data_IF_019059385903
#
_entry.id   IF_019059385903
#
_cell.length_a   1.000
_cell.length_b   1.000
_cell.length_c   1.000
_cell.angle_alpha   90.00
_cell.angle_beta   90.00
_cell.angle_gamma   90.00
#
_symmetry.space_group_name_H-M   'P 1'
#
loop_
_entity.id
_entity.type
_entity.pdbx_description
1 polymer ?
#
# COMPACT_ATOMS: atom_id res chain seq x y z
N UNK A 1 -24.67 -25.14 30.97
CA UNK A 1 -22.98 -25.63 30.90
C UNK A 1 -22.41 -23.66 30.50
N UNK A 2 -21.88 -22.83 31.43
CA UNK A 2 -21.79 -21.57 31.12
C UNK A 2 -19.54 -21.90 30.93
N UNK A 3 -18.96 -21.45 29.20
CA UNK A 3 -17.85 -22.16 29.34
C UNK A 3 -17.08 -20.40 28.87
N UNK A 4 -16.37 -19.99 30.32
CA UNK A 4 -15.68 -19.04 29.84
C UNK A 4 -14.41 -18.86 28.97
N UNK A 5 -14.38 -18.41 28.09
CA UNK A 5 -13.62 -17.72 26.61
C UNK A 5 -13.18 -16.09 27.10
N UNK A 6 -12.19 -15.88 27.35
CA UNK A 6 -10.80 -14.99 27.30
C UNK A 6 -11.75 -13.37 27.47
N UNK A 7 -11.42 -12.68 28.43
CA UNK A 7 -11.10 -11.23 27.85
C UNK A 7 -9.95 -11.06 27.39
N UNK A 8 -10.24 -10.52 26.25
CA UNK A 8 -9.25 -10.04 24.87
C UNK A 8 -8.70 -8.71 25.57
N UNK A 9 -7.42 -9.16 26.63
CA UNK A 9 -7.33 -7.73 26.65
C UNK A 9 -6.86 -6.68 25.70
N UNK A 10 -7.29 -5.59 25.19
CA UNK A 10 -7.13 -4.74 24.17
C UNK A 10 -5.85 -4.21 23.96
N UNK A 11 -5.26 -4.83 22.61
CA UNK A 11 -3.62 -4.24 23.11
C UNK A 11 -3.19 -2.98 22.97
N UNK A 12 -2.78 -2.21 23.65
CA UNK A 12 -2.48 -1.03 23.29
C UNK A 12 -1.95 -0.47 22.35
N UNK A 13 -1.73 0.75 21.82
CA UNK A 13 -0.67 1.10 20.65
C UNK A 13 0.52 1.20 20.87
N UNK A 14 0.89 1.43 22.04
CA UNK A 14 2.52 1.19 22.03
C UNK A 14 2.68 -0.31 21.85
N UNK A 15 2.01 -1.43 22.38
CA UNK A 15 2.41 -2.77 22.11
C UNK A 15 2.30 -3.17 20.23
N UNK A 16 1.37 -2.43 19.68
CA UNK A 16 1.17 -3.02 18.72
C UNK A 16 2.49 -2.21 17.60
N UNK A 17 2.56 -0.69 18.15
CA UNK A 17 4.08 -0.44 17.11
C UNK A 17 5.13 -0.95 17.63
N UNK A 18 5.14 -1.31 18.99
CA UNK A 18 6.43 -2.14 19.10
C UNK A 18 6.31 -3.63 18.24
N UNK A 19 5.48 -4.41 17.98
CA UNK A 19 4.96 -5.79 17.27
C UNK A 19 5.47 -4.84 15.92
N UNK A 20 4.61 -3.97 15.52
CA UNK A 20 5.24 -3.26 13.87
C UNK A 20 6.86 -3.40 13.48
N UNK A 21 7.88 -2.37 14.88
CA UNK A 21 8.91 -2.56 14.70
C UNK A 21 9.55 -3.80 14.42
N UNK A 22 9.45 -4.52 15.32
CA UNK A 22 9.96 -6.18 15.31
C UNK A 22 9.78 -7.10 13.94
N UNK A 23 8.56 -6.89 13.91
CA UNK A 23 8.06 -7.97 12.31
C UNK A 23 8.12 -6.84 10.56
N UNK A 24 8.32 -5.58 10.95
CA UNK A 24 8.54 -5.03 9.65
C UNK A 24 9.53 -3.91 9.57
N UNK A 25 9.24 -2.83 10.35
CA UNK A 25 10.42 -1.66 10.49
C UNK A 25 11.78 -2.23 10.60
N UNK A 26 12.05 -2.85 11.28
CA UNK A 26 13.24 -3.52 11.55
C UNK A 26 14.40 -4.22 10.47
N UNK A 27 13.58 -4.39 9.38
CA UNK A 27 13.59 -5.06 8.52
C UNK A 27 13.80 -4.60 6.96
N UNK A 28 12.68 -3.66 6.78
CA UNK A 28 11.95 -2.82 5.92
C UNK A 28 13.47 -2.06 5.63
N UNK A 29 13.47 -1.05 6.64
CA UNK A 29 14.43 -0.11 6.74
C UNK A 29 16.44 -0.08 6.13
N UNK A 30 15.88 -1.17 6.44
CA UNK A 30 17.41 -2.27 6.25
C UNK A 30 17.81 -2.89 4.60
N UNK A 31 16.77 -2.91 4.11
CA UNK A 31 17.12 -3.48 2.91
C UNK A 31 16.09 -2.75 1.70
N UNK A 32 16.79 -3.27 0.35
CA UNK A 32 15.76 -2.62 -0.85
C UNK A 32 14.75 -3.86 -1.63
N UNK A 33 15.07 -4.84 -0.70
CA UNK A 33 14.09 -6.12 -1.07
C UNK A 33 12.46 -6.05 -0.92
N UNK A 34 12.04 -6.08 -2.40
CA UNK A 34 10.92 -6.45 -2.74
C UNK A 34 10.29 -7.54 -2.34
N UNK A 35 11.10 -8.22 -2.12
CA UNK A 35 10.29 -9.72 -2.10
C UNK A 35 9.87 -9.91 -0.94
N UNK A 36 9.63 -9.18 0.25
CA UNK A 36 9.30 -9.26 1.81
C UNK A 36 7.62 -8.61 1.45
N UNK A 37 7.69 -7.70 0.21
CA UNK A 37 6.52 -6.71 0.35
C UNK A 37 5.19 -7.88 1.06
N UNK A 38 4.55 -8.85 0.14
CA UNK A 38 3.97 -9.60 0.71
C UNK A 38 3.49 -10.05 2.66
N UNK A 39 4.93 -10.17 2.91
CA UNK A 39 5.21 -10.48 4.28
C UNK A 39 4.99 -9.30 5.35
N UNK A 40 5.03 -7.89 4.46
CA UNK A 40 4.73 -6.95 5.41
C UNK A 40 3.40 -6.64 5.32
N UNK A 41 2.29 -6.66 4.04
CA UNK A 41 1.43 -6.36 3.37
C UNK A 41 0.62 -7.64 4.33
N UNK A 42 0.87 -8.25 4.92
CA UNK A 42 -0.08 -9.45 6.48
C UNK A 42 0.26 -9.29 7.34
N UNK A 43 1.53 -9.04 7.67
CA UNK A 43 1.57 -7.91 9.03
C UNK A 43 1.02 -7.02 9.60
N UNK A 44 1.09 -5.95 8.80
CA UNK A 44 0.25 -4.85 8.53
C UNK A 44 -1.39 -5.10 8.57
N UNK A 45 -1.65 -6.43 8.10
CA UNK A 45 -3.57 -6.64 8.35
C UNK A 45 -3.49 -7.38 9.90
N UNK A 46 -2.66 -8.62 10.16
CA UNK A 46 -2.68 -8.89 11.52
C UNK A 46 -2.59 -7.59 12.41
N UNK A 47 -2.03 -6.84 12.60
CA UNK A 47 -1.68 -5.51 13.46
C UNK A 47 -2.57 -4.75 13.92
N UNK A 48 -3.26 -4.42 12.58
CA UNK A 48 -4.58 -3.49 12.15
C UNK A 48 -5.98 -4.13 12.36
N UNK A 49 -6.34 -5.27 12.37
CA UNK A 49 -7.18 -5.81 11.78
C UNK A 49 -7.57 -7.44 12.43
N UNK A 50 -6.04 -8.53 12.05
CA UNK A 50 -6.38 -9.47 12.80
C UNK A 50 -5.07 -10.64 13.28
N UNK A 51 -5.62 -10.13 14.32
CA UNK A 51 -4.27 -10.52 15.35
C UNK A 51 -3.59 -11.77 15.16
N UNK A 52 -5.07 -12.52 15.16
CA UNK A 52 -4.99 -13.87 14.90
C UNK A 52 -4.35 -14.66 13.78
N UNK A 53 -4.43 -13.61 12.66
CA UNK A 53 -3.82 -14.09 11.07
C UNK A 53 -2.29 -14.83 11.43
N UNK A 54 -2.40 -16.07 10.94
CA UNK A 54 -1.23 -16.90 10.04
C UNK A 54 -0.41 -16.44 9.52
N UNK A 55 0.48 -15.14 9.29
CA UNK A 55 0.62 -14.90 8.00
C UNK A 55 1.32 -15.78 6.92
N UNK A 56 2.15 -17.64 7.96
CA UNK A 56 2.86 -17.85 7.38
C UNK A 56 1.93 -18.87 6.23
N UNK A 57 0.59 -19.39 6.59
CA UNK A 57 0.11 -19.66 6.55
C UNK A 57 -0.72 -19.12 5.16
N UNK A 58 -1.02 -17.62 4.71
CA UNK A 58 -1.46 -17.17 3.89
C UNK A 58 -0.07 -17.00 2.52
N UNK A 59 1.04 -16.93 2.93
CA UNK A 59 2.15 -16.97 2.52
C UNK A 59 2.42 -18.18 1.44
N UNK A 60 2.34 -19.43 2.25
CA UNK A 60 1.97 -20.89 2.05
C UNK A 60 1.11 -21.24 0.55
N UNK A 61 0.05 -19.96 1.14
CA UNK A 61 -1.60 -20.15 -0.65
C UNK A 61 -1.12 -19.46 -1.10
N UNK A 62 -0.82 -18.06 -1.09
CA UNK A 62 -0.22 -17.21 -2.12
C UNK A 62 1.23 -17.79 -3.07
N UNK A 63 1.81 -18.58 -2.26
CA UNK A 63 3.35 -19.57 -3.31
C UNK A 63 2.98 -20.86 -3.52
N UNK A 64 1.51 -21.64 -3.44
CA UNK A 64 0.62 -22.68 -4.02
C UNK A 64 0.13 -22.04 -5.28
N UNK A 65 -0.13 -20.78 -5.34
CA UNK A 65 -0.85 -19.85 -6.39
C UNK A 65 0.34 -19.79 -7.79
N UNK A 66 1.22 -19.53 -6.82
CA UNK A 66 2.59 -19.17 -7.50
C UNK A 66 3.10 -20.66 -8.12
N UNK A 67 2.97 -21.44 -7.92
CA UNK A 67 3.14 -22.86 -8.49
C UNK A 67 2.61 -23.21 -9.92
N UNK A 68 1.46 -23.15 -9.08
CA UNK A 68 0.34 -23.41 -10.31
C UNK A 68 0.58 -22.81 -11.75
N UNK A 69 1.28 -21.18 -11.69
CA UNK A 69 1.83 -20.45 -12.50
C UNK A 69 2.64 -21.07 -13.25
N UNK A 70 3.45 -21.31 -12.40
CA UNK A 70 5.16 -22.33 -13.31
C UNK A 70 4.46 -23.78 -13.80
N UNK A 71 3.52 -24.36 -13.60
CA UNK A 71 3.02 -25.31 -14.40
C UNK A 71 2.81 -24.90 -15.55
N UNK A 72 1.33 -23.98 -15.40
CA UNK A 72 1.03 -23.75 -16.64
C UNK A 72 2.42 -22.53 -17.28
N UNK A 73 3.49 -21.90 -17.03
CA UNK A 73 4.16 -21.31 -18.03
C UNK A 73 5.17 -22.48 -18.41
N UNK A 74 5.47 -23.44 -17.41
CA UNK A 74 6.11 -24.64 -18.00
C UNK A 74 5.56 -25.54 -19.41
N UNK A 75 4.12 -26.11 -19.24
CA UNK A 75 3.05 -26.80 -20.01
C UNK A 75 3.17 -25.78 -21.33
N UNK A 76 2.62 -24.43 -21.60
CA UNK A 76 2.42 -23.69 -22.31
C UNK A 76 3.15 -23.16 -23.31
N UNK A 77 4.16 -22.45 -22.63
CA UNK A 77 5.79 -21.71 -23.47
C UNK A 77 6.72 -22.31 -23.65
N UNK A 78 6.88 -22.55 -24.76
CA UNK A 78 8.05 -22.80 -25.87
C UNK A 78 9.26 -21.89 -25.39
N UNK A 79 10.31 -22.47 -25.18
CA UNK A 79 11.71 -21.56 -24.64
C UNK A 79 12.59 -21.55 -26.19
N UNK A 80 12.88 -20.21 -25.86
CA UNK A 80 13.03 -18.91 -24.95
C UNK A 80 11.53 -18.27 -25.02
N UNK A 81 11.02 -18.06 -23.65
CA UNK A 81 10.11 -17.38 -23.22
C UNK A 81 10.25 -15.69 -23.80
N UNK A 82 9.17 -15.35 -24.16
CA UNK A 82 8.74 -13.69 -24.19
C UNK A 82 7.76 -12.91 -22.93
N UNK A 83 8.84 -12.06 -22.81
CA UNK A 83 7.99 -11.46 -21.18
C UNK A 83 6.36 -11.42 -21.07
N UNK A 84 6.13 -10.74 -22.45
CA UNK A 84 4.99 -10.55 -22.49
C UNK A 84 4.14 -11.86 -22.69
N UNK A 85 4.44 -12.89 -23.31
CA UNK A 85 3.79 -13.83 -23.11
C UNK A 85 3.92 -14.32 -21.50
N UNK A 86 4.81 -14.57 -20.55
CA UNK A 86 4.93 -14.43 -19.18
C UNK A 86 3.79 -13.81 -18.73
N UNK A 87 3.91 -12.78 -19.02
CA UNK A 87 2.49 -11.62 -17.99
C UNK A 87 1.20 -12.24 -18.55
N UNK A 88 0.97 -12.46 -20.08
CA UNK A 88 -0.34 -13.06 -20.25
C UNK A 88 -0.92 -14.38 -19.58
N UNK A 89 0.33 -15.08 -18.89
CA UNK A 89 0.01 -15.98 -18.12
C UNK A 89 -0.52 -15.99 -16.95
N UNK A 90 0.15 -15.11 -16.20
CA UNK A 90 -0.25 -14.55 -15.23
C UNK A 90 -1.62 -13.80 -14.89
N UNK A 91 -1.77 -13.07 -15.99
CA UNK A 91 -3.02 -12.42 -15.76
C UNK A 91 -3.97 -13.26 -16.32
N UNK A 92 -3.96 -14.33 -17.08
CA UNK A 92 -5.31 -15.48 -17.31
C UNK A 92 -5.03 -16.27 -15.93
N UNK A 93 -3.93 -16.29 -15.22
CA UNK A 93 -4.35 -17.28 -13.72
C UNK A 93 -5.14 -15.92 -12.85
N UNK A 94 -4.75 -15.42 -12.79
CA UNK A 94 -4.95 -13.96 -11.59
C UNK A 94 -6.58 -13.48 -12.24
N UNK A 95 -6.69 -13.26 -13.29
CA UNK A 95 -8.03 -11.90 -13.04
C UNK A 95 -8.97 -13.12 -14.26
N UNK A 96 -8.38 -13.95 -15.01
CA UNK A 96 -9.10 -14.89 -15.93
C UNK A 96 -9.78 -16.09 -15.12
N UNK A 97 -9.10 -16.77 -14.99
CA UNK A 97 -9.64 -17.97 -13.91
C UNK A 97 -9.76 -17.54 -12.87
N UNK A 98 -8.63 -17.39 -11.66
CA UNK A 98 -9.40 -17.44 -10.32
C UNK A 98 -10.35 -15.66 -10.00
N UNK A 99 -10.27 -14.56 -11.22
CA UNK A 99 -11.53 -13.42 -10.72
C UNK A 99 -11.07 -12.49 -10.01
N UNK A 100 -9.49 -12.36 -9.94
CA UNK A 100 -9.48 -11.14 -9.26
C UNK A 100 -9.75 -9.98 -9.94
N UNK A 101 -10.27 -8.76 -9.32
CA UNK A 101 -10.87 -7.75 -9.54
C UNK A 101 -10.64 -6.41 -8.91
N UNK A 102 -10.90 -5.06 -9.87
CA UNK A 102 -10.30 -4.25 -8.99
C UNK A 102 -11.98 -3.87 -7.95
N UNK A 103 -11.70 -3.48 -6.92
CA UNK A 103 -12.72 -2.36 -6.29
C UNK A 103 -13.39 -1.35 -6.65
N UNK A 104 -13.64 -0.95 -7.67
CA UNK A 104 -14.40 0.21 -8.61
C UNK A 104 -15.98 1.15 -7.27
N UNK A 105 -16.56 -0.08 -7.33
CA UNK A 105 -17.84 0.67 -6.95
C UNK A 105 -17.70 0.71 -4.95
N UNK A 106 -16.69 0.10 -4.67
CA UNK A 106 -16.17 0.63 -3.03
C UNK A 106 -15.05 0.57 -3.00
N UNK A 107 -14.27 1.38 -3.41
CA UNK A 107 -12.95 1.85 -3.69
C UNK A 107 -12.26 2.23 -2.51
N UNK A 108 -13.01 2.54 -1.44
CA UNK A 108 -12.10 3.87 -0.18
C UNK A 108 -12.91 2.26 0.86
N UNK A 109 -13.60 1.21 0.62
CA UNK A 109 -13.48 -0.04 1.53
C UNK A 109 -12.02 -0.17 2.20
N UNK A 110 -11.67 -0.20 3.50
CA UNK A 110 -10.75 -0.23 4.35
C UNK A 110 -10.52 -2.00 4.00
N UNK A 111 -11.11 -3.10 3.93
CA UNK A 111 -11.03 -4.35 3.22
C UNK A 111 -10.16 -4.47 2.38
N UNK A 112 -10.23 -3.55 1.12
CA UNK A 112 -9.31 -3.39 0.12
C UNK A 112 -8.13 -3.61 -0.06
N UNK A 113 -7.90 -2.99 1.29
CA UNK A 113 -6.52 -2.70 2.10
C UNK A 113 -5.49 -4.13 2.51
N UNK A 114 -6.94 -4.84 2.87
CA UNK A 114 -5.95 -6.36 3.96
C UNK A 114 -6.00 -7.11 3.18
N UNK A 115 -4.66 -7.86 2.68
CA UNK A 115 -4.11 -8.99 1.70
C UNK A 115 -4.38 -9.96 2.03
N UNK A 116 -4.54 -10.39 3.32
CA UNK A 116 -5.47 -11.54 3.80
C UNK A 116 -7.28 -11.72 3.45
N UNK A 117 -7.80 -10.37 3.16
CA UNK A 117 -8.99 -10.10 2.98
C UNK A 117 -9.65 -10.23 1.16
N UNK A 118 -8.12 -9.38 0.65
CA UNK A 118 -8.17 -9.40 -1.01
C UNK A 118 -7.42 -11.05 -1.39
N UNK A 119 -7.14 -11.59 -0.82
CA UNK A 119 -7.19 -12.98 -1.63
C UNK A 119 -8.70 -14.03 -1.06
N UNK A 120 -9.18 -13.72 -0.10
CA UNK A 120 -9.86 -13.99 0.18
C UNK A 120 -11.32 -14.01 -0.94
N UNK A 121 -11.98 -12.18 -0.85
CA UNK A 121 -12.47 -12.18 -1.54
C UNK A 121 -12.29 -11.64 -3.28
N UNK A 122 -11.12 -11.89 -3.51
CA UNK A 122 -10.51 -11.91 -4.59
C UNK A 122 -10.75 -10.17 -5.75
N UNK A 123 -10.62 -9.16 -4.65
CA UNK A 123 -11.33 -7.80 -4.71
C UNK A 123 -10.42 -7.07 -3.95
N UNK A 124 -10.00 -5.97 -4.66
CA UNK A 124 -8.61 -4.78 -3.84
C UNK A 124 -8.41 -4.16 -4.68
N UNK A 125 -7.86 -3.09 -4.40
CA UNK A 125 -7.13 -1.52 -4.48
C UNK A 125 -5.88 -1.73 -5.59
N UNK A 126 -5.32 -0.66 -6.48
CA UNK A 126 -4.28 -1.19 -6.95
C UNK A 126 -2.87 -1.73 -6.66
N UNK A 127 -2.56 -0.86 -5.18
CA UNK A 127 -1.28 -1.63 -4.67
C UNK A 127 -1.34 -2.78 -4.43
N UNK A 128 -2.63 -3.54 -3.32
CA UNK A 128 -2.27 -4.93 -3.07
C UNK A 128 -3.32 -6.05 -4.31
N UNK A 129 -3.49 -5.84 -5.48
CA UNK A 129 -3.44 -6.46 -6.73
C UNK A 129 -1.88 -6.62 -7.05
N UNK A 130 -1.00 -5.63 -7.04
CA UNK A 130 0.12 -5.66 -7.38
C UNK A 130 1.04 -6.36 -6.34
N UNK A 131 1.08 -5.94 -4.89
CA UNK A 131 1.68 -6.94 -4.40
C UNK A 131 1.71 -8.42 -4.60
N UNK A 132 0.07 -9.17 -4.70
CA UNK A 132 0.03 -10.29 -5.08
C UNK A 132 0.93 -10.53 -6.48
N UNK A 133 0.61 -9.90 -7.35
CA UNK A 133 1.16 -9.95 -8.56
C UNK A 133 2.71 -10.20 -8.84
N UNK A 134 3.34 -9.25 -7.82
CA UNK A 134 5.14 -9.19 -7.59
C UNK A 134 5.23 -10.68 -7.10
N UNK A 135 4.17 -11.08 -6.27
CA UNK A 135 4.61 -12.67 -5.21
C UNK A 135 4.62 -13.69 -6.30
N UNK A 136 3.83 -13.69 -7.25
CA UNK A 136 3.65 -14.75 -8.90
C UNK A 136 4.22 -14.68 -9.28
N UNK A 137 4.60 -13.33 -10.09
CA UNK A 137 5.51 -13.08 -11.22
C UNK A 137 6.82 -13.81 -10.23
N UNK A 138 7.31 -13.46 -9.41
CA UNK A 138 8.40 -13.99 -8.63
C UNK A 138 8.94 -15.37 -8.74
N UNK A 139 7.59 -16.37 -8.65
CA UNK A 139 7.65 -17.75 -8.45
C UNK A 139 8.11 -18.64 -9.81
N UNK A 140 7.97 -17.51 -10.57
CA UNK A 140 8.26 -17.63 -12.23
C UNK A 140 9.27 -17.35 -12.75
N UNK A 141 10.19 -16.64 -12.01
CA UNK A 141 11.67 -16.29 -12.04
C UNK A 141 11.42 -15.25 -12.55
N UNK A 142 10.20 -14.70 -12.85
CA UNK A 142 10.17 -13.33 -13.67
C UNK A 142 10.04 -11.98 -12.89
N UNK A 143 11.55 -11.48 -13.03
CA UNK A 143 11.42 -10.26 -12.31
C UNK A 143 10.56 -8.79 -12.34
N UNK A 144 9.75 -8.85 -11.56
CA UNK A 144 9.35 -7.21 -11.71
C UNK A 144 9.31 -6.37 -10.64
N UNK A 145 9.33 -5.19 -10.72
CA UNK A 145 9.43 -4.08 -9.85
C UNK A 145 8.23 -3.25 -9.73
N UNK A 146 7.90 -2.81 -8.52
CA UNK A 146 6.88 -1.60 -8.25
C UNK A 146 7.28 -0.77 -8.42
N UNK A 147 6.12 0.02 -8.88
CA UNK A 147 6.17 1.90 -9.41
C UNK A 147 5.53 2.65 -8.54
N UNK A 148 5.55 3.51 -7.75
CA UNK A 148 4.88 4.61 -7.11
C UNK A 148 4.21 5.53 -8.33
N UNK A 149 3.42 5.51 -8.92
CA UNK A 149 3.06 5.90 -10.04
C UNK A 149 1.97 6.95 -9.36
N UNK A 150 1.61 8.15 -9.51
CA UNK A 150 1.11 9.42 -8.90
C UNK A 150 -0.72 8.67 -9.12
N UNK A 151 -1.35 8.44 -7.65
CA UNK A 151 -2.46 8.41 -7.59
C UNK A 151 -2.94 6.43 -7.89
N UNK A 152 -2.24 5.91 -9.16
CA UNK A 152 -2.37 4.74 -8.93
C UNK A 152 -1.06 3.84 -8.73
N UNK A 153 -1.39 2.55 -8.40
CA UNK A 153 -0.14 2.02 -8.31
C UNK A 153 -0.24 0.69 -9.37
N UNK A 154 1.40 0.76 -9.69
CA UNK A 154 1.70 0.13 -11.41
C UNK A 154 3.19 -0.55 -10.80
N UNK A 155 3.34 -2.00 -11.24
CA UNK A 155 4.65 -2.74 -11.93
C UNK A 155 5.49 -2.57 -13.17
N UNK A 156 6.44 -2.99 -13.43
CA UNK A 156 7.18 -2.90 -14.13
C UNK A 156 7.90 -4.71 -14.29
N UNK A 157 8.81 -4.73 -15.51
CA UNK A 157 9.63 -5.58 -15.83
C UNK A 157 10.34 -5.08 -16.76
N UNK A 158 11.81 -4.62 -16.34
CA UNK A 158 13.13 -4.36 -17.36
C UNK A 158 13.77 -5.23 -18.03
N UNK A 159 13.34 -5.06 -19.34
CA UNK A 159 13.95 -6.19 -20.51
C UNK A 159 15.44 -6.03 -20.07
N UNK A 160 15.90 -7.21 -20.44
CA UNK A 160 17.43 -8.00 -20.04
C UNK A 160 18.29 -7.26 -20.89
N UNK A 161 18.06 -6.64 -22.20
CA UNK A 161 18.77 -5.63 -22.75
C UNK A 161 18.95 -4.09 -22.41
N UNK A 162 18.49 -3.63 -21.31
CA UNK A 162 18.02 -2.46 -21.37
C UNK A 162 17.39 -1.57 -22.02
N UNK A 163 17.22 -2.42 -23.10
CA UNK A 163 16.48 -1.30 -24.36
C UNK A 163 15.20 -0.83 -24.00
N UNK A 164 14.69 -1.13 -22.61
CA UNK A 164 12.92 -0.47 -22.01
C UNK A 164 12.23 -1.54 -20.96
N UNK A 165 11.49 -0.96 -20.73
CA UNK A 165 10.26 -1.61 -19.79
C UNK A 165 8.97 -1.91 -20.45
N UNK A 166 8.76 -2.66 -19.88
CA UNK A 166 7.16 -3.21 -19.65
C UNK A 166 6.48 -2.94 -18.45
N UNK A 167 5.50 -1.98 -19.00
CA UNK A 167 4.69 -1.17 -17.40
C UNK A 167 3.30 -2.16 -17.53
N UNK A 168 3.08 -2.46 -16.38
CA UNK A 168 1.68 -3.66 -16.15
C UNK A 168 0.51 -2.80 -14.91
N UNK A 169 -0.60 -3.10 -15.46
CA UNK A 169 -1.45 -2.44 -14.41
C UNK A 169 -1.93 -3.79 -13.81
N UNK A 170 -2.31 -4.41 -12.75
CA UNK A 170 -2.76 -5.14 -12.00
C UNK A 170 -4.56 -5.03 -11.61
N UNK A 171 -4.64 -3.54 -11.64
CA UNK A 171 -6.12 -3.33 -11.17
C UNK A 171 -6.98 -3.16 -12.79
N UNK A 172 -6.31 -2.90 -13.29
CA UNK A 172 -6.80 -3.23 -14.56
C UNK A 172 -7.00 -4.26 -15.74
N UNK A 173 -6.68 -5.15 -14.79
CA UNK A 173 -6.47 -6.92 -15.15
C UNK A 173 -5.66 -7.19 -15.69
N UNK A 174 -4.14 -6.55 -15.88
CA UNK A 174 -2.92 -6.73 -15.84
C UNK A 174 -2.62 -6.05 -16.95
N UNK A 175 -2.73 -4.78 -17.48
CA UNK A 175 -2.87 -4.67 -19.26
C UNK A 175 -1.62 -4.06 -18.92
N UNK A 176 -1.24 -4.11 -20.12
CA UNK A 176 0.58 -3.66 -20.35
C UNK A 176 0.08 -2.11 -20.40
N UNK A 177 0.89 -1.24 -20.25
CA UNK A 177 1.08 0.41 -20.44
C UNK A 177 1.70 1.05 -21.02
N UNK A 178 1.25 1.79 -22.24
CA UNK A 178 2.18 2.67 -23.09
C UNK A 178 1.78 3.84 -22.42
N UNK A 179 3.06 4.81 -22.89
CA UNK A 179 3.20 6.17 -22.85
C UNK A 179 1.89 7.11 -22.59
N UNK A 180 0.88 6.79 -23.96
CA UNK A 180 -0.13 7.30 -24.02
C UNK A 180 -1.18 7.27 -22.85
N UNK A 181 -1.16 5.67 -22.50
CA UNK A 181 -1.95 5.50 -21.39
C UNK A 181 -1.49 5.78 -19.83
N UNK A 182 0.02 5.94 -19.61
CA UNK A 182 0.11 6.75 -18.42
C UNK A 182 0.05 7.65 -18.37
N UNK A 183 0.28 8.57 -19.67
CA UNK A 183 -0.34 10.08 -19.59
C UNK A 183 -1.64 10.40 -19.61
N UNK A 184 -2.53 9.54 -19.93
CA UNK A 184 -4.10 9.79 -20.11
C UNK A 184 -4.40 9.51 -18.13
N UNK A 185 -3.94 8.62 -17.76
CA UNK A 185 -3.78 8.56 -15.94
C UNK A 185 -3.12 9.83 -15.03
N UNK A 186 -1.89 10.12 -15.43
CA UNK A 186 -1.73 11.01 -15.01
C UNK A 186 -2.50 12.30 -15.21
N UNK A 187 -3.32 12.98 -16.49
CA UNK A 187 -4.30 13.65 -16.65
C UNK A 187 -5.55 13.89 -16.03
N UNK A 188 -5.84 12.44 -15.65
CA UNK A 188 -7.16 12.30 -15.38
C UNK A 188 -7.20 12.59 -13.76
N UNK A 189 -5.71 12.45 -12.86
CA UNK A 189 -5.11 12.88 -11.88
C UNK A 189 -5.10 14.31 -11.35
N UNK A 190 -4.38 14.65 -12.51
CA UNK A 190 -3.72 16.23 -11.98
C UNK A 190 -4.39 17.28 -13.62
N UNK A 191 -6.22 16.87 -13.67
CA UNK A 191 -6.49 17.61 -15.03
C UNK A 191 -6.11 19.07 -15.32
N UNK A 192 -5.82 20.21 -14.55
CA UNK A 192 -5.08 21.18 -14.79
C UNK A 192 -3.50 21.44 -14.78
N UNK A 193 -2.69 20.63 -13.90
CA UNK A 193 -1.05 20.80 -14.35
C UNK A 193 -0.60 20.33 -15.44
N UNK A 194 -0.70 19.35 -15.95
CA UNK A 194 -0.13 19.31 -17.62
C UNK A 194 1.26 18.69 -17.09
N UNK A 195 1.07 17.66 -16.27
CA UNK A 195 2.67 16.80 -16.15
C UNK A 195 3.21 16.43 -16.85
N UNK A 196 3.78 16.26 -17.19
CA UNK A 196 5.09 15.44 -18.34
C UNK A 196 4.98 14.14 -17.43
N UNK A 197 4.99 13.40 -18.44
CA UNK A 197 5.77 11.83 -18.73
C UNK A 197 6.94 11.73 -18.10
N UNK A 198 7.47 11.46 -17.19
CA UNK A 198 8.73 11.38 -16.94
C UNK A 198 9.41 10.07 -16.62
N UNK A 199 10.73 9.74 -16.92
CA UNK A 199 11.31 8.65 -16.21
C UNK A 199 11.46 8.44 -15.12
N UNK A 200 11.07 9.91 -13.92
CA UNK A 200 11.38 9.70 -12.59
C UNK A 200 10.17 8.98 -12.14
N UNK A 201 8.63 9.20 -12.78
CA UNK A 201 7.44 9.20 -12.76
C UNK A 201 7.18 7.16 -12.38
N UNK A 202 8.59 6.75 -12.97
CA UNK A 202 8.05 4.96 -13.72
C UNK A 202 9.19 4.58 -12.64
N UNK A 203 10.24 5.08 -11.87
CA UNK A 203 11.31 4.54 -11.13
C UNK A 203 10.88 3.48 -10.21
N UNK A 204 11.84 2.49 -10.00
CA UNK A 204 11.50 1.40 -8.87
C UNK A 204 11.00 2.26 -8.01
N UNK A 205 10.31 2.22 -7.25
CA UNK A 205 9.64 2.40 -5.41
C UNK A 205 10.38 0.95 -4.54
N UNK A 206 10.76 2.32 -3.47
CA UNK A 206 11.64 0.86 -2.56
C UNK A 206 10.40 0.29 -1.29
N UNK A 207 10.78 -0.81 -1.16
CA UNK A 207 9.59 -1.13 0.25
C UNK A 207 9.29 -0.43 0.98
N UNK A 208 9.94 0.62 1.51
CA UNK A 208 9.41 1.54 2.66
C UNK A 208 8.44 2.43 2.12
N UNK A 209 8.38 2.89 0.28
CA UNK A 209 7.64 3.70 0.04
C UNK A 209 6.26 2.65 -0.52
N UNK A 210 6.47 1.27 -0.97
CA UNK A 210 5.48 0.92 -1.10
C UNK A 210 4.52 0.50 -0.10
N UNK A 211 4.85 0.31 1.17
CA UNK A 211 4.28 0.27 2.21
C UNK A 211 3.76 1.14 3.13
N UNK A 212 4.63 2.68 3.02
CA UNK A 212 3.71 3.97 3.73
C UNK A 212 2.64 4.35 2.61
N UNK A 213 3.08 3.99 1.01
CA UNK A 213 1.54 3.97 0.65
C UNK A 213 0.66 3.26 1.02
N UNK A 214 0.66 2.02 0.90
CA UNK A 214 -0.30 1.10 1.38
C UNK A 214 -1.23 1.32 2.52
N UNK A 215 -0.17 1.77 3.93
CA UNK A 215 -0.99 2.71 5.13
C UNK A 215 -1.57 3.71 4.81
N UNK A 216 -1.28 4.55 3.82
CA UNK A 216 -2.15 5.87 3.06
C UNK A 216 -3.12 5.83 2.85
N UNK A 217 -3.10 4.98 1.94
CA UNK A 217 -4.36 4.06 1.06
C UNK A 217 -5.76 3.46 2.33
N UNK A 218 -5.02 2.63 3.16
CA UNK A 218 -6.05 2.58 4.39
C UNK A 218 -6.42 3.63 5.11
N UNK A 219 -5.24 4.72 5.84
CA UNK A 219 -6.01 5.44 6.20
C UNK A 219 -7.13 6.26 5.93
N UNK A 220 -6.71 6.63 5.13
CA UNK A 220 -8.11 7.36 3.85
C UNK A 220 -9.06 6.40 4.03
N UNK A 221 -9.28 4.97 3.82
CA UNK A 221 -10.38 4.19 3.99
C UNK A 221 -11.25 4.48 5.53
N UNK A 222 -9.89 4.55 6.23
CA UNK A 222 -10.52 4.60 7.83
C UNK A 222 -11.47 5.46 8.23
N UNK A 223 -10.34 7.23 7.51
CA UNK A 223 -10.95 8.16 7.51
C UNK A 223 -12.43 8.05 7.44
N UNK A 224 -12.85 7.44 5.53
CA UNK A 224 -14.07 7.52 5.38
C UNK A 224 -14.66 6.56 5.96
N UNK A 225 -14.65 5.61 6.50
CA UNK A 225 -15.48 4.43 7.33
C UNK A 225 -15.25 5.24 8.91
N UNK A 226 -14.89 6.34 9.16
CA UNK A 226 -14.46 7.13 10.37
C UNK A 226 -14.41 6.01 11.74
N UNK A 227 -13.23 5.25 11.31
CA UNK A 227 -12.77 4.71 12.33
C UNK A 227 -11.50 5.15 12.76
N UNK A 228 -11.52 6.19 13.23
CA UNK A 228 -10.65 7.34 14.17
C UNK A 228 -9.61 6.31 14.75
N UNK A 229 -9.80 5.37 15.51
CA UNK A 229 -8.73 4.00 16.30
C UNK A 229 -7.87 3.64 15.29
N UNK A 230 -8.42 2.89 14.28
CA UNK A 230 -7.09 2.40 13.42
C UNK A 230 -6.72 3.26 12.56
N UNK A 231 -7.60 4.20 12.20
CA UNK A 231 -6.72 5.37 11.81
C UNK A 231 -5.02 6.16 12.23
N UNK A 232 -5.67 6.57 13.75
CA UNK A 232 -4.06 6.49 14.70
C UNK A 232 -3.26 5.95 14.77
N UNK A 233 -3.89 4.26 14.57
CA UNK A 233 -2.72 3.14 14.45
C UNK A 233 -2.14 3.12 13.38
N UNK A 234 -2.53 3.07 12.27
CA UNK A 234 -1.99 2.94 10.91
C UNK A 234 -1.33 4.31 10.76
N UNK A 235 -1.01 5.47 11.52
CA UNK A 235 -0.69 6.84 11.50
C UNK A 235 0.74 6.33 12.02
N UNK A 236 0.84 5.77 13.25
CA UNK A 236 1.48 5.61 14.10
C UNK A 236 2.86 4.72 13.58
N UNK A 237 2.25 3.79 12.58
CA UNK A 237 2.68 2.89 12.19
C UNK A 237 3.70 3.42 10.68
N UNK A 238 3.22 4.71 10.31
CA UNK A 238 3.81 5.64 8.99
C UNK A 238 5.29 5.68 10.05
N UNK A 239 5.22 6.52 11.13
CA UNK A 239 5.95 7.52 11.88
C UNK A 239 7.31 6.64 12.83
N UNK A 240 6.48 5.37 12.68
CA UNK A 240 7.51 4.46 12.98
C UNK A 240 8.62 3.71 11.72
N UNK A 241 7.78 3.82 10.60
CA UNK A 241 9.01 4.11 9.36
C UNK A 241 9.36 4.88 8.93
N UNK A 242 9.11 6.07 9.30
CA UNK A 242 9.48 7.72 9.14
C UNK A 242 8.93 8.44 10.11
N UNK A 243 10.10 8.38 10.86
CA UNK A 243 9.62 9.45 12.18
C UNK A 243 9.62 10.59 11.72
N UNK A 244 10.13 11.56 10.37
CA UNK A 244 10.33 12.85 9.91
C UNK A 244 8.96 13.23 8.83
N UNK A 245 8.18 11.65 8.28
CA UNK A 245 6.91 11.73 7.63
C UNK A 245 6.32 13.37 7.32
N UNK A 246 6.20 14.41 6.99
CA UNK A 246 5.36 15.42 7.24
C UNK A 246 3.95 14.75 6.68
N UNK A 247 3.47 13.96 6.30
CA UNK A 247 1.59 13.99 6.21
C UNK A 247 1.39 13.30 7.29
N UNK A 248 2.44 12.29 7.76
CA UNK A 248 1.42 11.33 9.09
C UNK A 248 1.90 12.33 10.21
N UNK A 249 2.74 13.28 10.32
CA UNK A 249 2.91 14.14 11.58
C UNK A 249 1.87 15.12 11.34
N UNK A 250 1.02 15.87 9.78
CA UNK A 250 0.30 16.56 10.59
C UNK A 250 -0.97 15.63 10.21
N UNK A 251 -1.30 14.06 9.99
CA UNK A 251 -2.44 13.67 9.80
C UNK A 251 -2.93 13.45 12.06
N UNK A 252 -1.47 12.91 12.20
CA UNK A 252 -1.02 12.82 13.72
C UNK A 252 -1.58 14.31 14.78
N UNK A 253 -1.39 15.29 13.98
CA UNK A 253 -2.04 16.96 14.74
C UNK A 253 -3.65 16.67 14.74
N UNK A 254 -4.14 16.39 13.49
CA UNK A 254 -5.65 16.54 13.39
C UNK A 254 -6.56 15.41 13.96
N UNK A 255 -5.88 14.50 14.21
CA UNK A 255 -6.29 13.06 14.96
C UNK A 255 -5.86 13.32 16.72
N UNK A 256 -5.40 14.15 16.80
CA UNK A 256 -5.00 15.14 18.31
C UNK A 256 -6.21 15.61 18.63
N UNK A 257 -6.19 16.67 17.61
CA UNK A 257 -7.35 17.98 17.61
C UNK A 257 -8.57 17.25 17.59
N UNK A 258 -9.34 16.37 17.13
CA UNK A 258 -10.39 15.42 16.94
C UNK A 258 -10.56 14.70 17.78
N UNK A 259 -9.58 14.57 19.13
CA UNK A 259 -9.83 13.41 20.13
C UNK A 259 -9.85 14.71 21.42
N UNK A 260 -10.05 15.85 21.30
CA UNK A 260 -10.13 17.29 22.16
C UNK A 260 -8.84 17.17 22.67
N UNK A 261 -7.30 16.81 22.43
CA UNK A 261 -6.01 16.92 22.88
C UNK A 261 -5.60 18.73 22.58
N UNK A 262 -6.44 19.59 22.42
CA UNK A 262 -5.33 20.58 21.74
C UNK A 262 -4.52 20.95 21.89
N UNK A 263 -3.90 21.06 23.19
CA UNK A 263 -2.21 21.27 23.50
C UNK A 263 -1.46 20.56 22.80
N UNK A 264 -1.63 19.20 22.67
CA UNK A 264 -0.66 18.81 21.85
C UNK A 264 -1.00 18.71 20.49
N UNK A 265 -2.07 18.43 19.80
CA UNK A 265 -2.31 18.99 18.41
C UNK A 265 -1.96 20.35 18.23
N UNK A 266 -1.59 21.11 19.01
CA UNK A 266 -1.11 22.66 18.53
C UNK A 266 0.63 22.39 18.10
N UNK A 267 1.19 21.51 19.25
CA UNK A 267 2.22 21.41 19.12
C UNK A 267 3.17 20.30 18.04
N UNK A 268 2.28 19.75 17.40
CA UNK A 268 2.34 18.42 16.74
C UNK A 268 2.38 19.14 14.75
N UNK A 269 1.23 20.41 14.87
CA UNK A 269 1.12 21.00 13.47
C UNK A 269 1.99 22.32 13.69
N UNK A 270 2.47 22.72 14.41
CA UNK A 270 3.58 23.65 14.70
C UNK A 270 4.97 23.11 13.75
N UNK A 271 4.88 21.80 13.93
CA UNK A 271 6.56 20.93 13.76
C UNK A 271 6.27 20.70 12.48
N UNK A 272 5.19 20.17 11.86
CA UNK A 272 4.54 20.09 10.59
C UNK A 272 4.81 21.05 9.73
N UNK A 273 4.44 22.91 10.34
CA UNK A 273 5.25 23.12 9.64
C UNK A 273 6.26 23.89 9.36
N UNK A 274 7.24 23.75 9.97
CA UNK A 274 8.50 23.41 10.54
C UNK A 274 9.33 22.56 9.73
N UNK A 275 8.98 21.47 9.46
CA UNK A 275 9.51 20.52 8.22
C UNK A 275 9.07 20.79 7.03
N UNK A 276 7.63 21.71 6.55
CA UNK A 276 7.31 21.48 5.22
C UNK A 276 6.44 22.88 5.20
N UNK A 277 7.23 24.32 5.24
CA UNK A 277 6.77 25.69 4.94
C UNK A 277 6.05 25.79 4.08
N UNK A 278 5.99 25.14 2.68
CA UNK A 278 5.98 25.50 1.64
C UNK A 278 4.42 24.37 1.25
N UNK A 279 4.21 23.45 2.37
CA UNK A 279 2.97 22.78 1.56
C UNK A 279 1.79 23.22 1.22
N UNK A 280 1.24 22.84 0.53
CA UNK A 280 -0.27 23.26 -0.18
C UNK A 280 -0.88 23.16 0.45
N UNK A 281 -1.04 22.58 1.78
CA UNK A 281 -1.89 23.07 2.67
C UNK A 281 -2.05 23.89 4.12
N UNK A 282 -0.32 24.26 3.70
CA UNK A 282 -0.12 25.13 4.84
C UNK A 282 -1.03 26.02 5.52
N UNK A 283 -1.41 26.83 4.77
CA UNK A 283 -2.42 27.78 4.58
C UNK A 283 -3.85 27.66 5.85
N UNK A 284 -4.61 26.14 5.14
CA UNK A 284 -5.12 25.88 5.80
C UNK A 284 -4.72 25.22 7.40
N UNK A 285 -3.64 24.38 7.40
CA UNK A 285 -3.11 24.30 9.22
C UNK A 285 -2.90 24.80 9.77
N UNK A 286 -2.46 26.45 9.11
CA UNK A 286 -2.23 27.71 9.64
C UNK A 286 -3.68 28.19 10.43
N UNK A 287 -4.66 27.97 10.07
CA UNK A 287 -5.88 28.24 10.38
C UNK A 287 -6.69 27.42 11.18
N UNK A 288 -6.39 26.23 11.21
CA UNK A 288 -6.25 25.69 12.00
C UNK A 288 -5.91 26.02 13.24
N UNK A 289 -4.56 25.69 13.80
CA UNK A 289 -3.61 26.60 14.64
C UNK A 289 -4.14 27.71 15.27
N UNK A 290 -4.88 28.84 14.04
CA UNK A 290 -5.35 30.12 14.93
C UNK A 290 -7.08 29.82 15.87
N UNK A 291 -7.66 29.08 15.20
CA UNK A 291 -8.80 28.28 15.86
C UNK A 291 -8.68 27.74 17.84
N UNK A 292 -7.29 26.72 17.03
CA UNK A 292 -6.98 26.20 18.36
C UNK A 292 -6.64 27.04 19.50
N UNK A 293 -5.99 28.13 18.94
CA UNK A 293 -5.25 29.12 19.75
C UNK A 293 -6.04 30.18 20.73
N UNK A 294 -7.51 30.04 19.69
CA UNK A 294 -8.79 31.10 19.89
C UNK A 294 -9.46 30.19 21.26
N UNK A 295 -9.83 29.28 20.93
CA UNK A 295 -10.62 28.72 22.05
C UNK A 295 -9.99 28.09 22.91
N UNK A 296 -8.53 28.51 23.41
CA UNK A 296 -8.23 27.77 24.58
C UNK A 296 -8.31 29.22 25.27
N UNK A 297 -8.91 30.18 24.99
CA UNK A 297 -8.74 31.70 25.99
C UNK A 297 -10.12 31.34 26.35
#
# INVERSE_FOLDING_TARGET
MAATWEIQVAASIESLIEDWKSSVVKDITSSDDTYKLTDYALHLSRILAYPGLDVSAILSMIDSMGHEVVQMVKKDLATPRRPTQIIDKINDYLFNMHKFKANIDDYYNPLNSYLNVVIERKTGIPITLAILYLRIARAVNFKMEPVNFPSHFLIKHVLEDNSGEIIVDPFNGGRIMDDYSLKTLLDQTYPRQNIPLTHALVKKATPVQVIIRMLNNLKGSLYEAQDIEKHTIANEMVLAIDRYNPDAIRDKGIMLLKKGDSAEALKVLNSYLEINPEAEDADEILDIIRQIRSGMK
#
